data_IF_985310639736
#
_entry.id   IF_985310639736
#
_cell.length_a   1.000
_cell.length_b   1.000
_cell.length_c   1.000
_cell.angle_alpha   90.00
_cell.angle_beta   90.00
_cell.angle_gamma   90.00
#
_symmetry.space_group_name_H-M   'P 1'
#
loop_
_entity.id
_entity.type
_entity.pdbx_description
1 polymer ?
#
# COMPACT_ATOMS: atom_id res chain seq x y z
N UNK A 1 7.06 35.63 1.65
CA UNK A 1 7.60 34.55 0.49
C UNK A 1 9.31 34.23 0.45
N UNK A 2 9.04 33.35 0.84
CA UNK A 2 10.56 32.44 1.52
C UNK A 2 10.83 31.15 0.36
N UNK A 3 12.18 30.94 -0.58
CA UNK A 3 11.41 29.70 -1.01
C UNK A 3 12.95 29.34 -1.04
N UNK A 4 12.81 27.72 -0.43
CA UNK A 4 14.20 26.92 -0.52
C UNK A 4 14.06 26.15 -1.43
N UNK A 5 15.38 25.47 -2.01
CA UNK A 5 15.58 24.55 -3.33
C UNK A 5 16.17 23.13 -2.33
N UNK A 6 15.56 22.35 -3.06
CA UNK A 6 16.30 20.60 -2.88
C UNK A 6 16.61 20.05 -4.05
N UNK A 7 17.09 19.19 -4.09
CA UNK A 7 17.47 17.97 -5.48
C UNK A 7 17.82 16.75 -5.06
N UNK A 8 17.61 15.59 -5.71
CA UNK A 8 18.05 14.09 -5.02
C UNK A 8 18.93 14.11 -4.53
N UNK A 9 20.15 15.21 -5.16
CA UNK A 9 21.81 14.81 -4.84
C UNK A 9 21.72 15.82 -4.11
N UNK A 10 21.32 16.80 -3.32
CA UNK A 10 21.25 17.86 -2.52
C UNK A 10 22.15 17.70 -1.75
N UNK A 11 22.67 18.36 -0.85
CA UNK A 11 23.83 18.39 0.38
C UNK A 11 23.86 19.77 1.35
N UNK A 12 24.29 19.75 2.17
CA UNK A 12 24.39 20.64 2.90
C UNK A 12 23.36 21.69 3.23
N UNK A 13 23.66 22.79 4.61
CA UNK A 13 22.06 23.62 5.05
C UNK A 13 22.09 24.69 4.10
N UNK A 14 22.52 25.35 2.80
CA UNK A 14 21.82 26.42 2.57
C UNK A 14 20.48 26.64 1.83
N UNK A 15 20.37 25.55 1.05
CA UNK A 15 18.76 24.72 0.63
C UNK A 15 18.73 26.32 -0.71
N UNK A 16 19.43 26.73 -1.48
CA UNK A 16 19.73 28.04 -1.98
C UNK A 16 19.45 27.08 -4.00
N UNK A 17 19.46 27.99 -4.43
CA UNK A 17 19.04 27.60 -6.13
C UNK A 17 20.52 27.45 -6.69
N UNK A 18 21.73 28.29 -6.50
CA UNK A 18 23.19 27.43 -6.56
C UNK A 18 23.41 26.22 -5.84
N UNK A 19 22.74 25.92 -4.59
CA UNK A 19 23.15 25.13 -3.94
C UNK A 19 22.66 24.30 -3.13
N UNK A 20 21.69 23.40 -4.04
CA UNK A 20 19.94 23.10 -3.22
C UNK A 20 20.52 22.11 -2.67
N UNK A 21 19.57 21.72 -1.15
CA UNK A 21 19.95 20.56 -0.04
C UNK A 21 19.34 19.33 -0.26
N UNK A 22 19.02 18.32 0.19
CA UNK A 22 18.20 17.68 0.53
C UNK A 22 16.78 17.60 0.73
N UNK A 23 15.94 16.76 0.85
CA UNK A 23 14.47 16.51 1.05
C UNK A 23 14.52 16.89 2.59
N UNK A 24 14.97 15.82 3.53
CA UNK A 24 15.28 16.33 5.13
C UNK A 24 16.08 17.33 5.84
N UNK A 25 16.99 17.81 5.35
CA UNK A 25 17.36 19.59 5.05
C UNK A 25 16.58 20.58 4.81
N UNK A 26 15.62 20.65 3.90
CA UNK A 26 14.85 21.37 3.39
C UNK A 26 13.57 20.98 4.60
N UNK A 27 13.01 20.03 4.99
CA UNK A 27 12.05 20.11 5.98
C UNK A 27 12.94 20.70 7.55
N UNK A 28 14.20 20.91 7.63
CA UNK A 28 14.18 20.89 9.12
C UNK A 28 14.77 22.51 8.69
N UNK A 29 14.88 23.48 7.52
CA UNK A 29 15.02 24.41 7.23
C UNK A 29 13.75 25.16 7.30
N UNK A 30 12.54 24.55 6.55
CA UNK A 30 11.24 24.57 7.20
C UNK A 30 10.77 25.10 8.73
N UNK A 31 10.78 23.98 9.12
CA UNK A 31 10.78 23.79 10.78
C UNK A 31 11.20 25.43 11.54
N UNK A 32 12.60 25.17 11.08
CA UNK A 32 13.80 26.94 11.89
C UNK A 32 13.06 27.94 10.88
N UNK A 33 12.16 28.23 10.11
CA UNK A 33 11.57 29.45 9.42
C UNK A 33 10.29 29.82 10.23
N UNK A 34 9.39 28.49 10.86
CA UNK A 34 7.94 28.26 11.16
C UNK A 34 8.01 29.62 12.73
N UNK A 35 6.26 29.78 12.89
CA UNK A 35 6.56 30.28 14.15
C UNK A 35 6.42 32.10 13.74
N UNK A 36 6.96 32.70 12.83
CA UNK A 36 7.11 33.43 12.55
C UNK A 36 6.98 34.08 10.86
N UNK A 37 6.22 33.41 10.47
CA UNK A 37 5.81 33.70 8.69
C UNK A 37 5.15 34.62 8.03
N UNK A 38 5.58 35.52 7.53
CA UNK A 38 4.97 36.89 7.45
C UNK A 38 5.15 36.31 5.33
N UNK A 39 4.65 35.34 4.94
CA UNK A 39 4.15 34.97 3.65
C UNK A 39 4.69 33.07 3.68
N UNK A 40 4.27 32.50 2.33
CA UNK A 40 4.61 31.02 2.06
C UNK A 40 6.13 31.30 2.18
N UNK A 41 6.02 29.72 2.84
CA UNK A 41 7.80 29.05 2.31
C UNK A 41 7.31 28.59 1.01
N UNK A 42 7.97 28.41 0.25
CA UNK A 42 8.08 27.36 -0.77
C UNK A 42 9.71 26.41 -0.72
N UNK A 43 9.27 25.05 -0.82
CA UNK A 43 10.02 24.24 -1.18
C UNK A 43 10.01 23.66 -2.36
N UNK A 44 11.13 24.05 -3.40
CA UNK A 44 11.09 23.88 -4.53
C UNK A 44 11.96 23.00 -4.81
N UNK A 45 11.01 21.49 -5.66
CA UNK A 45 12.44 20.87 -5.65
C UNK A 45 12.56 20.45 -7.22
N UNK A 46 14.09 19.99 -7.73
CA UNK A 46 14.82 20.18 -9.18
C UNK A 46 13.80 18.66 -9.22
N UNK A 47 13.95 18.11 -10.77
CA UNK A 47 14.00 16.82 -11.24
C UNK A 47 14.92 16.15 -10.66
N UNK A 48 14.11 14.41 -10.44
CA UNK A 48 15.07 13.11 -10.32
C UNK A 48 14.12 12.66 -8.86
N UNK A 49 14.69 11.46 -8.63
CA UNK A 49 14.00 10.34 -7.85
C UNK A 49 14.71 10.77 -6.38
N UNK A 50 14.09 10.98 -5.49
CA UNK A 50 14.30 11.37 -4.03
C UNK A 50 14.38 10.00 -3.00
N UNK A 51 15.21 9.08 -3.17
CA UNK A 51 15.03 7.53 -2.70
C UNK A 51 14.89 8.36 -1.22
N UNK A 52 13.97 7.67 -0.22
CA UNK A 52 13.35 7.20 1.04
C UNK A 52 13.94 6.01 2.00
N UNK A 53 14.86 5.98 2.67
CA UNK A 53 15.20 5.72 3.36
C UNK A 53 14.46 5.30 4.85
N UNK A 54 13.58 6.01 4.90
CA UNK A 54 12.30 6.70 5.79
C UNK A 54 10.85 7.21 5.83
N UNK A 55 9.92 6.98 5.91
CA UNK A 55 8.97 8.11 5.48
C UNK A 55 9.04 9.52 5.85
N UNK A 56 8.75 10.88 5.14
CA UNK A 56 8.63 12.20 5.41
C UNK A 56 7.51 12.39 6.12
N UNK A 57 7.88 12.74 7.38
CA UNK A 57 6.61 12.98 8.80
C UNK A 57 6.98 14.15 8.70
N UNK A 58 6.08 15.15 7.91
CA UNK A 58 5.12 15.99 8.32
C UNK A 58 4.36 16.80 9.89
N UNK A 59 4.26 17.40 10.69
CA UNK A 59 3.66 17.39 11.88
C UNK A 59 3.48 19.01 12.38
N UNK A 60 2.95 19.01 13.57
CA UNK A 60 2.82 20.82 13.91
C UNK A 60 3.81 21.55 13.80
N UNK A 61 4.92 21.00 13.61
CA UNK A 61 6.38 21.75 13.25
C UNK A 61 6.66 22.36 11.99
N UNK A 62 6.04 21.38 11.23
CA UNK A 62 5.82 21.77 9.33
C UNK A 62 4.68 22.47 8.55
N UNK A 63 3.52 23.08 9.58
CA UNK A 63 2.25 23.64 9.60
C UNK A 63 2.81 25.27 9.09
N UNK A 64 1.80 25.58 8.38
CA UNK A 64 1.96 26.82 7.80
C UNK A 64 1.27 28.14 9.36
N UNK A 65 2.39 29.20 9.22
CA UNK A 65 1.73 30.18 10.79
C UNK A 65 1.03 31.65 10.32
N UNK A 66 0.54 32.70 10.91
CA UNK A 66 -0.06 32.88 10.38
C UNK A 66 -1.09 33.58 9.32
N UNK A 67 -1.29 32.34 8.95
CA UNK A 67 -2.71 32.26 7.61
C UNK A 67 -1.42 32.38 6.16
N UNK A 68 -0.20 31.73 6.46
CA UNK A 68 0.97 30.93 5.28
C UNK A 68 0.42 29.57 5.00
N UNK A 69 0.80 29.73 3.64
CA UNK A 69 1.34 28.26 3.69
C UNK A 69 2.93 27.56 3.65
N UNK A 70 3.07 26.21 3.92
CA UNK A 70 4.14 25.57 3.46
C UNK A 70 3.78 24.90 2.26
N UNK A 71 4.11 24.81 1.12
CA UNK A 71 4.24 24.76 -0.39
C UNK A 71 5.43 24.35 -0.77
N UNK A 72 5.41 22.72 -0.73
CA UNK A 72 6.45 21.39 -1.50
C UNK A 72 6.15 21.87 -2.82
N UNK A 73 6.65 22.00 -3.85
CA UNK A 73 6.43 21.62 -5.32
C UNK A 73 7.53 20.93 -6.03
N UNK A 74 6.71 21.01 -7.74
CA UNK A 74 8.09 20.54 -8.09
C UNK A 74 8.40 22.10 -9.17
N UNK A 75 9.66 22.04 -9.28
CA UNK A 75 10.68 23.16 -10.32
C UNK A 75 9.78 23.67 -11.15
N UNK A 76 9.62 24.53 -12.18
CA UNK A 76 8.83 24.78 -13.17
C UNK A 76 9.56 23.83 -14.60
N UNK A 77 8.48 22.86 -14.75
CA UNK A 77 8.90 21.77 -15.65
C UNK A 77 10.04 20.37 -15.60
N UNK A 78 10.11 20.21 -14.12
CA UNK A 78 10.23 19.07 -13.09
C UNK A 78 9.45 18.08 -12.89
N UNK A 79 10.01 17.21 -13.05
CA UNK A 79 9.44 15.86 -12.56
C UNK A 79 10.04 15.47 -11.42
N UNK A 80 9.31 15.92 -10.41
CA UNK A 80 10.89 14.96 -8.63
C UNK A 80 9.97 13.95 -8.73
N UNK A 81 10.25 12.82 -8.51
CA UNK A 81 9.88 11.53 -7.74
C UNK A 81 10.42 11.32 -6.05
N UNK A 82 8.98 11.24 -5.32
CA UNK A 82 9.46 10.61 -4.27
C UNK A 82 8.99 9.25 -3.98
N UNK A 83 10.19 8.42 -3.92
CA UNK A 83 10.10 7.03 -4.33
C UNK A 83 10.67 6.34 -2.94
N UNK A 84 10.35 5.32 -2.29
CA UNK A 84 10.16 4.35 -1.49
C UNK A 84 11.10 3.06 -2.02
N UNK A 85 11.36 3.10 -3.53
CA UNK A 85 12.11 2.22 -3.69
C UNK A 85 13.61 1.80 -4.01
N UNK A 86 14.35 0.52 -3.95
CA UNK A 86 15.21 0.61 -4.46
C UNK A 86 15.94 -0.02 -5.58
N UNK A 87 16.35 0.70 -6.37
CA UNK A 87 16.61 0.64 -7.66
C UNK A 87 17.77 -0.67 -7.25
N UNK A 88 17.51 -1.64 -8.16
CA UNK A 88 18.22 -3.38 -8.29
C UNK A 88 19.13 -3.60 -8.95
N UNK A 89 20.58 -3.16 -9.41
CA UNK A 89 21.40 -3.59 -10.33
C UNK A 89 22.32 -5.08 -9.84
N UNK A 90 23.08 -4.97 -10.85
CA UNK A 90 24.35 -6.34 -10.80
C UNK A 90 23.93 -7.60 -10.89
N UNK A 91 22.28 -7.68 -12.03
CA UNK A 91 21.96 -8.91 -12.58
C UNK A 91 22.98 -9.42 -13.11
N UNK A 92 22.41 -10.95 -13.07
CA UNK A 92 23.68 -12.10 -13.66
C UNK A 92 22.63 -13.45 -14.10
N UNK A 93 22.92 -14.02 -15.22
CA UNK A 93 22.13 -14.92 -15.46
C UNK A 93 22.33 -15.82 -14.51
N UNK A 94 21.55 -16.82 -13.79
CA UNK A 94 21.67 -17.77 -12.70
C UNK A 94 21.14 -19.10 -13.18
N UNK A 95 20.14 -19.09 -13.80
CA UNK A 95 19.46 -20.47 -14.91
C UNK A 95 19.73 -20.46 -16.29
N UNK A 96 20.31 -20.77 -16.64
CA UNK A 96 20.49 -20.50 -18.32
C UNK A 96 19.39 -21.30 -19.11
N UNK A 97 19.12 -22.15 -18.54
CA UNK A 97 17.71 -23.42 -19.25
C UNK A 97 16.16 -22.76 -18.95
N UNK A 98 16.39 -21.99 -17.73
CA UNK A 98 15.11 -21.41 -17.52
C UNK A 98 15.25 -19.68 -17.84
N UNK A 99 16.06 -19.27 -18.95
CA UNK A 99 16.29 -17.93 -18.69
C UNK A 99 16.02 -16.94 -17.26
N UNK A 100 16.79 -17.13 -16.32
CA UNK A 100 16.33 -16.69 -14.55
C UNK A 100 17.24 -16.14 -14.40
N UNK A 101 17.44 -15.12 -14.27
CA UNK A 101 18.48 -13.65 -13.98
C UNK A 101 18.20 -13.17 -12.02
N UNK A 102 19.57 -13.38 -11.52
CA UNK A 102 19.76 -12.94 -9.99
C UNK A 102 20.39 -11.95 -10.32
N UNK A 103 19.99 -10.91 -9.15
CA UNK A 103 20.75 -9.75 -8.28
C UNK A 103 20.32 -10.08 -6.84
N UNK A 104 21.60 -9.46 -6.12
CA UNK A 104 21.61 -9.53 -4.33
C UNK A 104 20.92 -8.30 -4.42
N UNK A 105 19.99 -8.64 -3.13
CA UNK A 105 19.57 -7.03 -2.37
C UNK A 105 20.21 -7.50 -1.17
N UNK A 106 19.95 -6.62 0.12
CA UNK A 106 20.36 -6.37 1.55
C UNK A 106 19.47 -7.93 1.87
N UNK A 107 20.10 -8.86 2.59
CA UNK A 107 19.65 -9.53 3.74
C UNK A 107 18.25 -9.25 4.85
N UNK A 108 17.39 -9.74 4.68
CA UNK A 108 15.64 -9.64 4.88
C UNK A 108 15.06 -8.24 3.95
N UNK A 109 15.31 -7.93 3.13
CA UNK A 109 14.40 -7.10 2.08
C UNK A 109 13.32 -7.79 1.40
N UNK A 110 12.29 -7.62 2.13
CA UNK A 110 10.95 -8.00 1.58
C UNK A 110 10.21 -7.29 0.88
N UNK A 111 9.41 -7.68 -0.16
CA UNK A 111 8.40 -6.76 -0.91
C UNK A 111 7.38 -7.64 -1.68
N UNK A 112 5.89 -7.01 -2.09
CA UNK A 112 4.84 -7.56 -2.67
C UNK A 112 4.48 -7.35 -4.23
N UNK A 113 5.16 -6.75 -4.42
CA UNK A 113 5.77 -5.92 -5.73
C UNK A 113 7.10 -5.43 -6.48
N UNK A 114 7.25 -5.44 -7.75
CA UNK A 114 8.44 -4.88 -8.66
C UNK A 114 8.00 -4.96 -9.70
N UNK A 115 8.91 -3.68 -10.14
CA UNK A 115 8.50 -2.51 -10.91
C UNK A 115 9.80 -2.57 -12.60
N UNK A 116 9.52 -2.91 -13.24
CA UNK A 116 10.32 -2.85 -14.27
C UNK A 116 9.94 -2.04 -15.53
N UNK A 117 11.06 -1.33 -15.74
CA UNK A 117 10.83 -0.22 -16.63
C UNK A 117 9.08 0.55 -16.48
N UNK A 118 8.97 1.15 -15.07
CA UNK A 118 7.79 1.35 -14.88
C UNK A 118 6.00 0.68 -15.18
N UNK A 119 6.52 -0.45 -14.67
CA UNK A 119 5.36 -1.76 -15.61
C UNK A 119 5.78 -2.65 -14.46
N UNK A 120 4.37 -2.95 -13.54
CA UNK A 120 4.79 -3.86 -12.49
C UNK A 120 4.73 -5.74 -13.29
N UNK A 121 5.63 -6.25 -12.38
CA UNK A 121 5.97 -7.50 -12.86
C UNK A 121 5.52 -8.28 -12.16
N UNK A 122 4.57 -9.24 -12.54
CA UNK A 122 3.34 -10.41 -11.41
C UNK A 122 4.38 -11.13 -10.92
N UNK A 123 3.77 -11.59 -9.76
CA UNK A 123 4.80 -12.04 -8.80
C UNK A 123 4.62 -13.78 -9.28
N UNK A 124 5.25 -14.56 -8.47
CA UNK A 124 5.43 -16.05 -9.29
C UNK A 124 4.10 -16.81 -8.98
N UNK A 125 3.74 -17.14 -9.37
CA UNK A 125 1.94 -17.71 -9.17
C UNK A 125 1.84 -19.18 -10.02
N UNK A 126 1.15 -19.59 -9.52
CA UNK A 126 0.32 -20.30 -10.61
C UNK A 126 -1.26 -20.86 -10.39
N UNK A 127 -2.38 -21.39 -11.42
CA UNK A 127 -3.84 -21.50 -10.79
C UNK A 127 -4.25 -22.75 -9.66
N UNK A 128 -4.83 -22.52 -8.75
CA UNK A 128 -5.07 -23.55 -8.07
C UNK A 128 -7.05 -23.66 -8.19
N UNK A 129 -7.61 -24.98 -9.22
CA UNK A 129 -8.69 -24.82 -9.07
C UNK A 129 -8.97 -25.36 -7.70
N UNK A 130 -10.81 -24.27 -7.20
CA UNK A 130 -11.45 -25.29 -6.43
C UNK A 130 -11.55 -26.59 -5.87
N UNK A 131 -11.75 -27.35 -7.07
CA UNK A 131 -11.72 -28.85 -6.93
C UNK A 131 -10.59 -29.80 -6.44
N UNK A 132 -8.98 -29.05 -6.90
CA UNK A 132 -8.02 -29.78 -6.94
C UNK A 132 -7.93 -29.55 -5.15
N UNK A 133 -8.52 -29.13 -4.36
CA UNK A 133 -7.97 -28.92 -2.83
C UNK A 133 -9.60 -28.79 -2.14
N UNK A 134 -9.60 -29.56 -0.84
CA UNK A 134 -10.61 -29.17 -0.06
C UNK A 134 -10.32 -28.57 0.92
N UNK A 135 -11.08 -27.34 1.50
CA UNK A 135 -10.89 -27.25 2.75
C UNK A 135 -11.13 -27.16 4.07
N UNK A 136 -10.25 -27.01 5.24
CA UNK A 136 -10.88 -28.02 6.39
C UNK A 136 -10.64 -26.91 7.66
N UNK A 137 -10.67 -27.34 8.86
CA UNK A 137 -10.32 -26.31 9.98
C UNK A 137 -8.74 -25.70 10.13
N UNK A 138 -7.75 -26.51 9.79
CA UNK A 138 -6.18 -26.11 9.56
C UNK A 138 -5.66 -25.66 8.33
N UNK A 139 -6.29 -25.70 7.42
CA UNK A 139 -5.55 -25.81 5.88
C UNK A 139 -6.82 -26.29 4.80
N UNK A 140 -5.62 -26.92 3.92
CA UNK A 140 -6.27 -27.55 2.75
C UNK A 140 -5.77 -29.16 2.78
N UNK A 141 -6.65 -30.04 2.24
CA UNK A 141 -6.49 -31.39 1.58
C UNK A 141 -6.04 -31.08 0.11
N UNK A 142 -4.66 -31.32 -0.49
CA UNK A 142 -4.61 -31.65 -1.86
C UNK A 142 -5.62 -33.13 -2.32
N UNK A 143 -6.69 -33.17 -3.30
CA UNK A 143 -7.27 -33.87 -4.25
C UNK A 143 -6.66 -34.39 -5.34
N UNK A 144 -5.84 -33.21 -5.83
CA UNK A 144 -5.38 -33.86 -7.14
C UNK A 144 -3.89 -34.38 -7.20
N UNK A 145 -4.31 -35.16 -7.14
CA UNK A 145 -2.15 -35.86 -7.09
C UNK A 145 -1.25 -34.66 -8.32
N UNK A 146 -1.73 -34.49 -9.31
CA UNK A 146 -0.95 -33.30 -10.05
C UNK A 146 0.24 -32.44 -9.16
N UNK A 147 -0.40 -32.09 -7.56
CA UNK A 147 0.35 -30.86 -7.03
C UNK A 147 0.87 -31.58 -5.70
N UNK A 148 1.03 -33.11 -5.78
CA UNK A 148 1.74 -33.83 -4.83
C UNK A 148 3.17 -32.90 -4.86
N UNK A 149 3.54 -32.62 -5.59
CA UNK A 149 5.20 -31.89 -5.57
C UNK A 149 5.22 -31.10 -4.47
N UNK A 150 4.35 -30.32 -4.15
CA UNK A 150 4.00 -28.73 -3.29
C UNK A 150 4.65 -29.50 -2.37
N UNK A 151 4.52 -30.97 -1.34
CA UNK A 151 5.14 -30.99 0.02
C UNK A 151 6.52 -31.18 -0.62
N UNK A 152 7.54 -31.05 -1.20
CA UNK A 152 8.96 -31.46 -2.26
C UNK A 152 9.32 -29.65 -2.15
N UNK A 153 8.80 -28.70 -2.01
CA UNK A 153 8.92 -27.05 -2.10
C UNK A 153 10.14 -26.77 -1.00
N UNK A 154 11.04 -26.20 -1.20
CA UNK A 154 11.54 -25.40 0.08
C UNK A 154 11.00 -24.13 0.16
N UNK A 155 11.23 -23.71 1.77
CA UNK A 155 10.43 -22.41 2.11
C UNK A 155 9.16 -22.31 1.69
N UNK A 156 8.52 -23.47 2.06
CA UNK A 156 6.68 -23.33 1.68
C UNK A 156 6.13 -22.54 2.90
N UNK A 157 6.90 -21.85 3.66
CA UNK A 157 5.88 -20.67 4.42
C UNK A 157 5.60 -19.45 3.97
N UNK A 158 6.47 -18.88 2.64
CA UNK A 158 6.30 -18.27 2.01
C UNK A 158 5.23 -18.28 0.97
N UNK A 159 4.70 -19.53 0.51
CA UNK A 159 3.67 -19.15 -0.61
C UNK A 159 2.46 -18.99 0.38
N UNK A 160 1.75 -18.58 -0.49
CA UNK A 160 0.13 -18.18 -0.18
C UNK A 160 -0.64 -18.32 -1.01
N UNK A 161 -1.99 -18.50 0.01
CA UNK A 161 -2.99 -18.66 -1.57
C UNK A 161 -3.73 -17.60 -1.22
N UNK A 162 -3.95 -16.96 -3.01
CA UNK A 162 -4.88 -15.85 -3.40
C UNK A 162 -6.06 -16.61 -4.01
N UNK A 163 -7.38 -15.84 -2.89
CA UNK A 163 -8.94 -16.44 -3.78
C UNK A 163 -9.91 -14.98 -3.96
N UNK A 164 -9.47 -14.64 -5.40
CA UNK A 164 -10.28 -13.69 -5.88
C UNK A 164 -12.12 -14.41 -5.47
N UNK A 165 -12.74 -13.72 -5.14
CA UNK A 165 -14.53 -13.90 -4.39
C UNK A 165 -15.15 -13.40 -5.51
N UNK A 166 -16.31 -12.84 -5.04
CA UNK A 166 -17.72 -12.35 -5.48
C UNK A 166 -17.21 -10.93 -5.39
N UNK A 167 -16.88 -10.57 -4.01
CA UNK A 167 -16.73 -8.86 -3.95
C UNK A 167 -15.16 -8.66 -3.17
N UNK A 168 -14.54 -9.60 -2.55
CA UNK A 168 -13.75 -9.91 -1.88
C UNK A 168 -12.10 -10.61 -2.78
N UNK A 169 -11.36 -10.22 -1.88
CA UNK A 169 -10.02 -10.80 -2.48
C UNK A 169 -9.63 -11.47 -1.04
N UNK A 170 -8.64 -12.29 -0.66
CA UNK A 170 -8.06 -12.79 0.16
C UNK A 170 -6.61 -13.77 0.55
N UNK A 171 -6.13 -13.18 0.93
CA UNK A 171 -4.72 -13.68 1.23
C UNK A 171 -4.02 -14.55 2.51
N UNK A 172 -4.08 -15.34 2.38
CA UNK A 172 -3.88 -16.19 3.43
C UNK A 172 -2.47 -17.61 3.40
N UNK A 173 -1.16 -16.62 4.25
CA UNK A 173 -0.26 -17.81 3.83
C UNK A 173 -0.14 -19.28 4.75
N UNK A 174 0.80 -20.26 3.64
CA UNK A 174 1.49 -21.42 4.07
C UNK A 174 2.02 -21.50 5.25
N UNK A 175 1.69 -22.69 6.48
CA UNK A 175 2.64 -22.87 7.33
C UNK A 175 3.49 -23.86 7.05
N UNK A 176 2.99 -24.96 6.75
CA UNK A 176 3.97 -25.70 5.64
C UNK A 176 3.16 -26.87 4.95
N UNK A 177 3.82 -27.65 4.34
CA UNK A 177 3.09 -29.21 3.07
C UNK A 177 3.24 -30.14 3.41
N UNK A 178 2.77 -31.15 3.89
CA UNK A 178 3.41 -33.01 4.25
C UNK A 178 2.21 -33.57 3.60
N UNK A 179 2.48 -34.04 2.82
CA UNK A 179 1.93 -35.20 1.54
C UNK A 179 0.76 -34.61 1.20
N UNK A 180 -0.15 -35.10 1.22
CA UNK A 180 -1.38 -33.98 0.74
C UNK A 180 -2.30 -32.65 1.93
N UNK A 181 -1.81 -32.46 3.04
CA UNK A 181 -1.83 -31.77 3.26
C UNK A 181 -1.21 -30.56 3.22
N UNK A 182 -2.25 -29.17 3.43
CA UNK A 182 -1.34 -27.76 3.12
C UNK A 182 -1.74 -27.68 4.82
N UNK A 183 -0.93 -26.94 5.48
CA UNK A 183 -1.49 -26.04 6.71
C UNK A 183 -1.06 -25.02 6.88
N UNK A 184 -2.35 -23.97 7.15
CA UNK A 184 -2.03 -22.65 7.14
C UNK A 184 -1.88 -21.48 7.93
N UNK A 185 -1.00 -20.65 8.10
CA UNK A 185 -0.96 -19.86 9.30
C UNK A 185 -2.18 -19.34 9.81
N UNK A 186 -1.96 -19.04 11.07
CA UNK A 186 -2.90 -18.60 12.48
C UNK A 186 -2.88 -17.38 12.43
N UNK A 187 -3.70 -16.32 12.86
CA UNK A 187 -5.07 -16.40 12.97
C UNK A 187 -5.63 -15.93 11.49
N UNK A 188 -4.86 -16.22 9.90
CA UNK A 188 -5.23 -15.86 8.80
C UNK A 188 -6.34 -16.34 8.00
N UNK A 189 -6.11 -18.24 8.73
CA UNK A 189 -7.21 -19.34 7.91
C UNK A 189 -8.20 -19.72 8.29
N UNK A 190 -8.13 -18.70 9.72
CA UNK A 190 -9.45 -18.63 10.64
C UNK A 190 -10.25 -17.70 9.94
N UNK A 191 -10.26 -16.51 9.98
CA UNK A 191 -10.40 -15.59 9.41
C UNK A 191 -10.80 -15.14 8.12
N UNK A 192 -9.90 -15.62 6.90
CA UNK A 192 -10.28 -15.90 5.87
C UNK A 192 -11.66 -16.80 5.15
N UNK A 193 -11.87 -18.05 6.61
CA UNK A 193 -12.81 -18.98 6.37
C UNK A 193 -14.38 -18.31 7.35
N UNK A 194 -14.31 -17.09 7.59
CA UNK A 194 -15.46 -16.83 8.70
C UNK A 194 -16.04 -15.53 8.08
N UNK A 195 -17.58 -15.44 7.47
CA UNK A 195 -18.38 -14.05 7.15
C UNK A 195 -19.04 -14.44 6.03
N UNK A 196 -18.79 -13.30 5.63
CA UNK A 196 -19.42 -13.62 4.50
C UNK A 196 -18.24 -13.70 2.71
N UNK A 197 -18.78 -14.48 2.15
CA UNK A 197 -18.06 -14.36 0.95
C UNK A 197 -16.75 -14.93 1.00
N UNK A 198 -16.53 -15.73 1.52
CA UNK A 198 -15.37 -16.76 2.47
C UNK A 198 -14.35 -17.93 1.25
N UNK A 199 -13.09 -17.82 1.54
CA UNK A 199 -12.24 -18.40 1.14
C UNK A 199 -13.25 -20.40 0.71
N UNK A 200 -13.55 -20.50 1.96
CA UNK A 200 -14.96 -21.71 1.52
C UNK A 200 -15.78 -21.87 1.21
N UNK A 201 -16.30 -20.95 0.74
CA UNK A 201 -18.13 -20.25 0.45
C UNK A 201 -18.50 -18.63 0.14
N UNK A 202 -17.36 -18.87 -0.91
CA UNK A 202 -17.77 -17.75 -1.93
C UNK A 202 -19.21 -17.45 -2.71
N UNK A 203 -19.74 -16.36 -3.04
CA UNK A 203 -20.72 -16.15 -3.17
C UNK A 203 -21.04 -16.92 -4.77
N UNK A 204 -20.22 -16.51 -5.35
CA UNK A 204 -19.49 -16.28 -6.76
C UNK A 204 -17.86 -16.46 -6.73
N UNK A 205 -17.91 -18.63 -7.29
CA UNK A 205 -16.61 -19.03 -7.13
C UNK A 205 -15.46 -18.55 -8.29
N UNK A 206 -15.20 -17.35 -8.10
CA UNK A 206 -13.73 -16.96 -8.85
C UNK A 206 -12.84 -18.01 -8.61
N UNK A 207 -11.34 -16.93 -9.26
CA UNK A 207 -10.32 -17.96 -9.33
C UNK A 207 -9.47 -17.97 -7.86
N UNK A 208 -8.23 -19.08 -8.17
CA UNK A 208 -6.98 -18.90 -6.89
C UNK A 208 -6.27 -19.26 -7.28
N UNK A 209 -5.59 -18.78 -6.67
CA UNK A 209 -3.80 -19.24 -7.09
C UNK A 209 -2.76 -19.54 -5.68
N UNK A 210 -1.57 -20.30 -5.87
CA UNK A 210 -0.86 -20.25 -4.95
C UNK A 210 0.45 -19.25 -5.52
N UNK A 211 0.95 -18.60 -4.83
CA UNK A 211 2.02 -17.45 -5.08
C UNK A 211 3.24 -17.52 -4.17
N UNK A 212 4.27 -16.74 -4.37
CA UNK A 212 5.53 -16.63 -3.72
C UNK A 212 6.36 -17.69 -4.11
N UNK A 213 6.71 -18.94 -4.86
CA UNK A 213 7.77 -19.76 -4.64
C UNK A 213 8.64 -19.27 -5.99
N UNK A 214 9.83 -19.74 -5.69
CA UNK A 214 10.56 -19.68 -6.74
C UNK A 214 10.44 -21.00 -7.87
N UNK A 215 9.85 -22.08 -7.31
CA UNK A 215 9.37 -23.12 -8.11
C UNK A 215 8.25 -22.92 -8.90
N UNK A 216 7.64 -22.04 -8.85
CA UNK A 216 6.04 -21.25 -9.63
C UNK A 216 6.64 -20.38 -10.94
N UNK A 217 7.73 -19.65 -11.05
CA UNK A 217 8.17 -19.21 -12.11
C UNK A 217 7.81 -19.08 -13.00
N UNK A 218 6.86 -18.32 -13.87
CA UNK A 218 6.55 -17.81 -15.07
C UNK A 218 7.70 -16.81 -15.77
N UNK A 219 7.88 -17.05 -17.24
CA UNK A 219 8.50 -15.61 -18.43
C UNK A 219 7.64 -14.14 -17.61
N UNK A 220 8.25 -13.35 -17.34
CA UNK A 220 7.81 -12.08 -16.75
C UNK A 220 7.60 -11.58 -14.97
N UNK A 221 7.72 -13.18 -14.09
CA UNK A 221 7.54 -13.13 -12.95
C UNK A 221 8.83 -13.32 -12.16
N UNK A 222 8.61 -12.70 -11.16
CA UNK A 222 9.84 -13.06 -10.06
C UNK A 222 9.44 -13.51 -8.94
N UNK A 223 10.56 -13.88 -7.69
CA UNK A 223 10.26 -14.17 -6.73
C UNK A 223 12.05 -13.39 -6.12
N UNK A 224 11.84 -13.17 -4.84
CA UNK A 224 12.39 -12.75 -3.67
C UNK A 224 13.09 -13.72 -2.82
N UNK A 225 13.43 -14.03 -2.08
CA UNK A 225 14.27 -14.81 -1.01
C UNK A 225 14.79 -13.25 -0.17
N UNK A 226 14.00 -13.15 0.97
CA UNK A 226 14.57 -12.48 1.96
C UNK A 226 15.97 -13.33 2.89
N UNK A 227 15.76 -14.03 2.66
CA UNK A 227 16.95 -14.99 3.67
C UNK A 227 18.16 -15.62 3.08
N UNK A 228 17.97 -15.42 1.63
CA UNK A 228 19.47 -15.67 0.72
C UNK A 228 19.64 -13.58 0.53
N UNK A 229 18.79 -13.12 0.61
CA UNK A 229 19.03 -11.77 -0.36
C UNK A 229 19.28 -11.82 -1.37
N UNK A 230 18.67 -12.34 -2.39
CA UNK A 230 18.21 -12.97 -3.71
C UNK A 230 17.10 -12.36 -4.22
N UNK A 231 17.29 -11.90 -5.16
CA UNK A 231 15.66 -11.62 -6.27
C UNK A 231 16.20 -12.09 -7.44
N UNK A 232 14.49 -13.04 -8.14
CA UNK A 232 15.01 -13.44 -9.11
C UNK A 232 13.95 -13.27 -10.19
N UNK A 233 14.58 -12.96 -11.13
CA UNK A 233 13.31 -12.43 -12.56
C UNK A 233 13.58 -14.03 -13.71
N UNK A 234 12.82 -14.42 -13.70
CA UNK A 234 12.06 -15.36 -15.10
C UNK A 234 11.96 -14.47 -16.32
N UNK A 235 13.19 -13.71 -17.09
CA UNK A 235 13.04 -13.07 -18.07
C UNK A 235 12.84 -13.42 -19.23
N UNK A 236 12.33 -12.72 -20.08
CA UNK A 236 11.87 -12.93 -21.81
C UNK A 236 13.05 -13.16 -22.25
N UNK A 237 12.90 -14.04 -23.34
CA UNK A 237 14.32 -14.00 -24.19
C UNK A 237 14.52 -12.94 -24.61
N UNK A 238 15.94 -13.03 -24.97
CA UNK A 238 16.56 -11.41 -25.30
C UNK A 238 16.59 -10.33 -24.34
N UNK A 239 16.41 -10.98 -23.03
CA UNK A 239 16.36 -9.62 -21.99
C UNK A 239 18.16 -9.31 -21.70
N UNK A 240 17.93 -8.11 -21.61
CA UNK A 240 19.32 -7.26 -20.98
C UNK A 240 19.13 -6.62 -20.09
N UNK A 241 19.74 -7.32 -18.60
CA UNK A 241 19.96 -6.82 -17.64
C UNK A 241 20.11 -5.24 -17.90
N UNK A 242 21.15 -4.58 -18.21
CA UNK A 242 21.68 -3.37 -18.26
C UNK A 242 20.49 -2.14 -18.68
N UNK A 243 20.13 -2.71 -19.66
CA UNK A 243 18.78 -1.76 -20.65
C UNK A 243 17.19 -1.80 -19.68
N UNK A 244 17.73 -2.20 -18.69
CA UNK A 244 16.14 -2.12 -17.95
C UNK A 244 16.47 -1.65 -16.44
N UNK A 245 15.70 -0.99 -15.62
CA UNK A 245 15.30 -0.36 -14.64
C UNK A 245 14.60 -1.09 -13.81
N UNK A 246 14.72 -1.54 -12.88
CA UNK A 246 13.77 -2.30 -11.72
C UNK A 246 14.36 -1.60 -11.13
N UNK A 247 13.40 -1.64 -10.07
CA UNK A 247 12.58 -0.80 -8.90
C UNK A 247 12.30 -1.49 -7.78
N UNK A 248 12.50 -1.96 -7.01
CA UNK A 248 12.11 -3.01 -5.64
C UNK A 248 11.71 -2.12 -4.51
N UNK A 249 10.22 -1.86 -3.71
CA UNK A 249 9.50 -1.01 -3.25
C UNK A 249 10.00 -1.71 -1.63
N UNK A 250 10.65 -0.99 -0.29
CA UNK A 250 10.51 -1.13 0.44
C UNK A 250 9.59 -0.74 1.90
N UNK A 251 9.40 0.55 1.43
CA UNK A 251 8.66 1.29 2.62
C UNK A 251 6.98 1.45 2.25
N UNK A 252 6.37 1.52 3.34
CA UNK A 252 4.51 1.00 3.65
C UNK A 252 4.21 2.38 3.31
N UNK A 253 4.96 3.52 3.38
CA UNK A 253 4.31 4.93 3.17
C UNK A 253 5.43 5.36 3.49
N UNK A 254 5.34 6.95 2.11
CA UNK A 254 6.34 7.66 1.64
C UNK A 254 6.17 8.93 2.34
N UNK A 255 4.82 9.23 2.55
CA UNK A 255 4.55 11.26 3.22
C UNK A 255 3.91 10.57 4.18
N UNK A 256 3.96 11.06 5.53
CA UNK A 256 2.69 10.90 6.68
C UNK A 256 2.72 12.89 7.22
N UNK A 257 1.36 12.86 7.34
CA UNK A 257 0.80 14.11 7.58
C UNK A 257 0.04 14.12 8.63
N UNK A 258 0.43 14.59 10.13
CA UNK A 258 -0.12 14.13 10.59
C UNK A 258 0.51 15.43 12.07
N UNK A 259 -0.75 16.05 12.67
CA UNK A 259 -0.91 16.06 14.10
C UNK A 259 -0.07 15.39 15.61
N UNK A 260 0.05 15.93 16.10
CA UNK A 260 0.85 15.06 17.14
C UNK A 260 -0.83 14.38 18.10
N UNK A 261 -1.85 14.79 18.20
CA UNK A 261 -3.22 14.63 18.19
C UNK A 261 -4.50 15.50 17.36
N UNK A 262 -5.77 15.18 17.21
CA UNK A 262 -7.21 15.95 16.70
C UNK A 262 -6.74 17.03 17.45
N UNK A 263 -6.80 17.59 18.53
CA UNK A 263 -6.64 18.44 19.60
C UNK A 263 -5.60 19.60 18.76
N UNK A 264 -4.61 19.04 18.20
CA UNK A 264 -2.97 19.76 17.43
C UNK A 264 -2.61 19.56 16.01
N UNK A 265 -3.64 19.50 15.04
CA UNK A 265 -3.93 19.29 13.86
C UNK A 265 -2.28 19.52 13.03
N UNK A 266 -1.64 18.78 12.39
CA UNK A 266 -0.76 19.40 11.34
C UNK A 266 -1.70 20.30 10.21
N UNK A 267 -1.10 21.49 9.38
CA UNK A 267 -2.39 22.39 9.14
C UNK A 267 -1.10 23.22 8.03
N UNK A 268 -2.51 23.87 6.73
CA UNK A 268 -1.64 24.18 5.52
C UNK A 268 -0.06 24.19 5.16
N UNK A 269 -0.35 22.87 4.75
CA UNK A 269 0.49 22.17 3.79
C UNK A 269 -0.28 22.37 2.55
N UNK A 270 1.03 22.15 1.50
CA UNK A 270 0.00 21.80 0.25
C UNK A 270 1.43 21.01 -0.70
N UNK A 271 1.18 19.98 -1.25
CA UNK A 271 1.93 19.14 -2.63
C UNK A 271 1.86 19.84 -3.82
N UNK A 272 2.56 19.69 -4.51
CA UNK A 272 2.28 20.54 -6.34
C UNK A 272 3.05 20.11 -7.07
N UNK A 273 2.57 18.97 -7.61
CA UNK A 273 3.33 18.14 -9.00
C UNK A 273 4.36 17.54 -8.92
N UNK A 274 4.25 16.69 -7.64
CA UNK A 274 4.92 15.72 -7.18
C UNK A 274 5.07 13.81 -7.98
N UNK A 275 5.20 13.19 -7.93
CA UNK A 275 5.38 12.12 -7.75
C UNK A 275 5.32 11.13 -6.44
N UNK A 276 4.58 10.49 -6.74
CA UNK A 276 4.93 9.62 -5.09
C UNK A 276 4.67 7.74 -5.43
N UNK A 277 5.98 6.90 -5.81
CA UNK A 277 6.49 5.80 -6.54
C UNK A 277 6.92 4.98 -5.43
N UNK A 278 6.55 3.50 -5.54
CA UNK A 278 7.23 2.48 -5.78
C UNK A 278 7.27 1.98 -3.50
N UNK A 279 6.36 2.14 -3.10
CA UNK A 279 5.91 1.62 -1.72
C UNK A 279 5.33 0.13 -1.93
N UNK A 280 5.32 -0.22 -0.57
CA UNK A 280 4.78 -2.08 -0.30
C UNK A 280 4.44 -1.68 0.87
N UNK A 281 3.32 -2.78 1.15
CA UNK A 281 2.78 -3.47 2.09
C UNK A 281 2.69 -4.82 2.36
N UNK A 282 3.59 -5.41 3.50
CA UNK A 282 3.64 -6.57 3.77
C UNK A 282 2.63 -7.36 4.51
N UNK A 283 1.79 -6.79 5.20
CA UNK A 283 0.67 -7.63 5.56
C UNK A 283 -0.18 -8.67 5.17
N UNK A 284 -0.94 -8.56 3.77
CA UNK A 284 -1.05 -9.59 3.32
C UNK A 284 -0.20 -11.01 3.29
N UNK A 285 1.44 -10.96 3.15
CA UNK A 285 1.81 -12.34 3.12
C UNK A 285 2.44 -12.28 4.86
N UNK A 286 1.85 -12.02 5.66
CA UNK A 286 2.23 -12.01 7.35
C UNK A 286 0.91 -13.48 7.81
N UNK A 287 1.40 -13.72 8.93
CA UNK A 287 -0.01 -14.25 9.69
C UNK A 287 -1.28 -13.70 9.70
N UNK A 288 -1.36 -12.55 9.92
CA UNK A 288 -2.42 -11.82 9.69
C UNK A 288 -3.34 -12.25 8.30
N UNK A 289 -2.24 -12.52 7.24
CA UNK A 289 -3.09 -12.12 5.72
C UNK A 289 -3.51 -11.34 6.04
N UNK A 290 -4.73 -11.72 4.48
CA UNK A 290 -5.87 -10.58 4.52
C UNK A 290 -7.44 -11.30 4.08
N UNK A 291 -7.93 -11.19 4.93
CA UNK A 291 -9.26 -11.73 5.07
C UNK A 291 -10.45 -10.38 5.07
N UNK A 292 -10.00 -9.66 3.85
CA UNK A 292 -11.31 -8.58 3.18
C UNK A 292 -12.88 -9.16 3.81
N UNK A 293 -13.24 -8.12 4.05
CA UNK A 293 -14.75 -8.05 4.23
C UNK A 293 -15.47 -6.92 3.58
N UNK A 294 -14.69 -5.95 3.00
CA UNK A 294 -14.89 -5.07 2.08
C UNK A 294 -14.49 -4.22 1.47
N UNK A 295 -13.96 -3.70 0.61
CA UNK A 295 -12.79 -2.54 0.00
C UNK A 295 -11.75 -2.35 0.38
N UNK A 296 -11.02 -2.91 0.70
CA UNK A 296 -9.82 -2.86 1.93
C UNK A 296 -9.82 -2.72 3.36
N UNK A 297 -11.03 -3.26 3.72
CA UNK A 297 -11.03 -3.60 5.18
C UNK A 297 -11.30 -4.84 5.63
N UNK A 298 -10.48 -5.64 6.72
CA UNK A 298 -9.71 -7.03 6.74
C UNK A 298 -9.89 -7.44 7.85
N UNK A 299 -9.95 -8.43 8.41
CA UNK A 299 -9.60 -9.16 9.68
C UNK A 299 -8.15 -8.76 10.33
N UNK A 300 -7.60 -7.65 11.16
CA UNK A 300 -6.41 -7.52 11.51
C UNK A 300 -5.55 -8.23 12.71
N UNK A 301 -7.02 -9.24 13.45
CA UNK A 301 -6.16 -9.74 14.36
C UNK A 301 -7.28 -11.22 14.89
N UNK A 302 -7.18 -11.85 15.54
CA UNK A 302 -7.37 -13.02 15.37
C UNK A 302 -9.22 -12.64 16.47
N UNK A 303 -10.44 -12.91 15.87
CA UNK A 303 -11.61 -12.75 16.86
C UNK A 303 -12.03 -14.09 17.40
N UNK A 304 -12.82 -14.14 18.47
CA UNK A 304 -13.63 -14.77 18.91
C UNK A 304 -14.52 -15.84 17.92
N UNK A 305 -14.07 -16.64 17.55
CA UNK A 305 -15.04 -17.55 16.26
C UNK A 305 -15.74 -18.73 16.93
N UNK A 306 -16.84 -18.90 16.78
CA UNK A 306 -17.66 -20.11 17.11
C UNK A 306 -16.48 -21.74 16.63
N UNK A 307 -16.52 -22.85 17.15
CA UNK A 307 -16.11 -23.67 16.82
C UNK A 307 -16.34 -24.54 15.55
N UNK A 308 -17.34 -24.09 14.80
CA UNK A 308 -17.94 -24.44 13.63
C UNK A 308 -17.74 -23.66 12.41
N UNK A 309 -16.91 -22.30 13.02
CA UNK A 309 -16.69 -21.05 12.09
C UNK A 309 -16.68 -21.95 10.20
N UNK A 310 -16.01 -22.95 9.83
CA UNK A 310 -15.71 -22.83 8.76
C UNK A 310 -17.34 -23.34 7.76
N UNK A 311 -18.61 -23.62 9.21
CA UNK A 311 -20.06 -24.03 8.55
C UNK A 311 -21.23 -23.50 8.88
N UNK A 312 -20.70 -22.58 10.33
CA UNK A 312 -21.57 -21.62 10.54
C UNK A 312 -21.20 -20.10 10.30
N UNK A 313 -21.90 -19.30 10.50
CA UNK A 313 -21.58 -17.79 9.98
C UNK A 313 -21.13 -17.61 8.99
N UNK A 314 -21.80 -17.94 7.48
CA UNK A 314 -21.56 -18.21 6.19
C UNK A 314 -22.02 -17.11 5.35
N UNK A 315 -22.74 -16.12 6.39
CA UNK A 315 -23.55 -14.89 5.83
C UNK A 315 -23.63 -14.34 7.03
N UNK A 316 -22.63 -14.29 7.40
CA UNK A 316 -22.82 -12.94 9.31
C UNK A 316 -23.60 -14.51 10.52
N UNK A 317 -23.27 -13.46 11.38
CA UNK A 317 -23.87 -13.95 12.26
C UNK A 317 -23.44 -12.80 13.49
N UNK A 318 -24.33 -12.91 15.02
CA UNK A 318 -23.84 -11.70 16.31
C UNK A 318 -22.44 -12.26 16.56
N UNK A 319 -21.48 -12.84 16.25
CA UNK A 319 -20.16 -12.64 16.73
C UNK A 319 -19.28 -11.92 15.73
N UNK A 320 -19.73 -12.19 14.22
CA UNK A 320 -18.90 -11.72 13.10
C UNK A 320 -19.36 -10.29 13.11
N UNK A 321 -20.91 -9.64 13.31
CA UNK A 321 -21.14 -8.22 13.14
C UNK A 321 -20.53 -7.44 14.33
N UNK A 322 -20.59 -8.54 15.71
CA UNK A 322 -19.62 -7.60 16.61
C UNK A 322 -17.94 -6.96 16.08
N UNK A 323 -17.55 -7.69 15.22
CA UNK A 323 -16.79 -7.40 15.13
C UNK A 323 -16.08 -5.91 13.96
N UNK A 324 -17.17 -5.65 13.18
CA UNK A 324 -17.21 -4.14 12.27
C UNK A 324 -16.23 -3.21 12.78
N UNK A 325 -16.58 -2.94 14.29
CA UNK A 325 -16.17 -1.72 15.20
C UNK A 325 -15.01 -1.87 14.95
N UNK A 326 -13.83 -3.33 14.35
CA UNK A 326 -12.88 -3.06 15.01
C UNK A 326 -11.59 -3.83 13.62
N UNK A 327 -12.24 -3.82 12.58
CA UNK A 327 -11.23 -3.94 11.26
C UNK A 327 -10.48 -3.01 10.92
N UNK A 328 -9.20 -3.74 10.21
CA UNK A 328 -7.97 -2.66 9.59
C UNK A 328 -8.66 -2.60 8.63
N UNK A 329 -8.01 -1.70 8.10
CA UNK A 329 -7.70 -1.31 6.14
C UNK A 329 -6.44 -1.10 6.02
N UNK A 330 -6.57 -1.17 4.83
CA UNK A 330 -5.36 -1.38 3.79
C UNK A 330 -4.46 -0.21 4.24
N UNK A 331 -3.16 -0.02 4.77
CA UNK A 331 -2.57 1.71 4.53
C UNK A 331 -2.50 2.21 3.17
N UNK A 332 -1.88 3.69 3.03
CA UNK A 332 -1.72 4.27 2.12
C UNK A 332 -0.16 4.97 2.25
N UNK A 333 0.60 4.97 0.80
CA UNK A 333 1.77 5.61 0.78
C UNK A 333 1.62 6.66 1.13
N UNK A 334 0.69 7.39 0.63
CA UNK A 334 1.00 9.24 1.33
C UNK A 334 -0.45 8.95 2.52
N UNK A 335 -0.62 9.76 3.60
CA UNK A 335 -1.39 9.59 4.87
C UNK A 335 -1.42 10.97 5.19
N UNK A 336 -2.77 11.58 5.38
CA UNK A 336 -3.37 13.02 5.92
C UNK A 336 -4.22 12.91 7.37
N UNK A 337 -3.86 12.45 8.31
CA UNK A 337 -4.32 12.68 9.83
C UNK A 337 -4.53 12.98 10.48
N UNK A 338 -5.56 12.99 11.69
CA UNK A 338 -5.54 14.77 12.37
C UNK A 338 -5.18 16.21 11.67
N UNK A 339 -5.17 16.16 10.83
CA UNK A 339 -4.55 17.33 9.68
C UNK A 339 -6.03 18.07 9.45
N UNK A 340 -5.65 19.47 9.16
CA UNK A 340 -6.38 20.94 8.68
C UNK A 340 -6.03 21.69 7.37
N UNK A 341 -6.75 21.86 6.13
CA UNK A 341 -5.88 22.87 5.15
C UNK A 341 -4.95 22.16 4.78
N UNK A 342 -4.82 20.85 4.48
CA UNK A 342 -3.91 20.26 3.42
C UNK A 342 -4.08 20.04 1.78
N UNK A 343 -3.36 20.40 1.14
CA UNK A 343 -3.98 19.88 -0.53
C UNK A 343 -2.82 19.38 -1.48
N UNK A 344 -3.17 18.62 -2.17
CA UNK A 344 -2.40 18.08 -3.19
C UNK A 344 -2.66 18.07 -4.67
N UNK A 345 -2.35 18.60 -5.56
CA UNK A 345 -2.74 19.66 -6.95
C UNK A 345 -1.74 19.21 -7.94
N UNK A 346 -2.34 18.07 -8.94
CA UNK A 346 -1.79 18.24 -10.45
C UNK A 346 -0.40 17.27 -9.64
N UNK A 347 -0.37 16.02 -8.73
CA UNK A 347 0.20 14.73 -8.23
C UNK A 347 0.20 13.77 -9.04
N UNK A 348 1.16 13.04 -8.69
CA UNK A 348 1.03 11.58 -9.14
C UNK A 348 1.28 10.65 -8.37
N UNK A 349 0.12 9.53 -8.11
CA UNK A 349 0.59 8.42 -7.09
C UNK A 349 0.89 7.77 -7.97
N UNK A 350 1.82 6.59 -8.52
CA UNK A 350 1.36 5.21 -9.19
C UNK A 350 2.97 4.29 -8.93
N UNK A 351 2.89 3.01 -9.26
CA UNK A 351 3.60 2.12 -8.86
C UNK A 351 4.07 1.65 -7.46
N UNK A 352 2.48 2.14 -6.98
CA UNK A 352 1.95 1.54 -5.02
C UNK A 352 1.50 0.22 -5.09
N UNK A 353 2.25 -0.21 -3.77
CA UNK A 353 1.90 -1.78 -3.47
C UNK A 353 0.75 -1.67 -2.18
N UNK A 354 0.12 -0.22 -2.16
CA UNK A 354 -1.23 -0.41 -1.44
C UNK A 354 -1.96 0.88 -1.70
N UNK A 355 -2.96 1.79 -0.95
CA UNK A 355 -3.08 2.56 -1.71
C UNK A 355 -2.86 3.91 -1.90
N UNK A 356 -3.06 4.85 -2.85
CA UNK A 356 -2.45 5.92 -3.13
C UNK A 356 -2.27 7.25 -2.16
N UNK A 357 -3.65 7.63 -1.78
CA UNK A 357 -4.14 8.62 -0.61
C UNK A 357 -4.62 8.26 0.06
N UNK A 358 -4.30 8.12 1.52
CA UNK A 358 -5.25 8.35 2.31
C UNK A 358 -5.91 9.25 3.61
N UNK A 359 -6.66 9.61 3.93
CA UNK A 359 -7.62 10.71 4.33
C UNK A 359 -8.44 10.26 5.50
N UNK A 360 -7.95 10.98 6.88
CA UNK A 360 -8.61 10.16 8.04
C UNK A 360 -9.29 8.75 7.86
N UNK A 361 -7.85 8.21 7.71
CA UNK A 361 -8.26 6.57 8.02
C UNK A 361 -7.96 6.06 9.07
N UNK A 362 -8.69 5.28 9.74
CA UNK A 362 -8.63 4.60 11.53
C UNK A 362 -6.84 4.64 11.65
N UNK A 363 -6.51 4.86 13.20
CA UNK A 363 -5.40 4.72 14.00
C UNK A 363 -4.10 3.61 13.59
N UNK A 364 -5.34 2.50 13.16
CA UNK A 364 -4.84 1.04 12.85
C UNK A 364 -4.34 1.21 11.34
N UNK A 365 -4.33 2.02 11.01
CA UNK A 365 -4.04 1.98 9.38
C UNK A 365 -2.74 2.95 8.56
N UNK A 366 -2.80 4.12 9.68
CA UNK A 366 -1.79 5.56 9.09
C UNK A 366 -1.16 4.87 10.50
N UNK A 367 0.70 4.98 9.94
CA UNK A 367 1.61 5.32 10.38
C UNK A 367 1.66 6.07 11.92
N UNK A 368 1.02 7.06 11.82
CA UNK A 368 1.22 8.45 13.31
C UNK A 368 0.98 7.72 14.28
N UNK A 369 -0.35 6.62 14.30
CA UNK A 369 -1.25 5.78 15.12
C UNK A 369 -2.31 6.62 15.47
N UNK A 370 -2.73 8.28 15.58
CA UNK A 370 -3.79 9.42 15.34
C UNK A 370 -4.94 8.73 14.84
N UNK A 371 -5.17 8.85 13.43
CA UNK A 371 -6.23 8.48 12.30
C UNK A 371 -6.87 9.73 12.30
N UNK A 372 -8.07 9.42 12.28
CA UNK A 372 -8.91 10.59 12.12
C UNK A 372 -9.10 12.13 12.43
N UNK A 373 -9.72 12.98 12.15
CA UNK A 373 -9.88 14.00 12.25
C UNK A 373 -9.10 14.92 11.08
N UNK A 374 -9.23 14.70 9.84
CA UNK A 374 -8.61 14.79 8.83
C UNK A 374 -9.64 15.84 8.38
N UNK A 375 -9.45 17.56 8.38
CA UNK A 375 -10.47 18.49 7.71
C UNK A 375 -9.82 19.62 6.76
N UNK A 376 -10.82 20.18 5.78
CA UNK A 376 -10.64 20.97 4.34
C UNK A 376 -9.49 19.95 3.76
N UNK A 377 -9.32 19.10 3.07
CA UNK A 377 -8.60 18.20 2.79
C UNK A 377 -8.76 18.35 1.25
N UNK A 378 -8.20 18.94 0.19
CA UNK A 378 -8.32 18.76 -1.08
C UNK A 378 -7.18 18.17 -2.01
N UNK A 379 -8.20 17.36 -2.83
CA UNK A 379 -7.03 16.58 -3.84
C UNK A 379 -7.97 16.74 -5.17
N UNK A 380 -7.21 17.63 -5.99
CA UNK A 380 -7.41 18.42 -6.96
C UNK A 380 -6.50 17.87 -8.42
N UNK A 381 -6.94 17.56 -9.77
CA UNK A 381 -6.34 17.44 -10.73
C UNK A 381 -5.27 16.48 -10.56
N UNK A 382 -5.35 15.53 -9.50
CA UNK A 382 -3.98 14.08 -9.52
C UNK A 382 -4.21 12.78 -10.45
N UNK A 383 -3.26 12.35 -10.44
CA UNK A 383 -3.56 11.34 -11.58
C UNK A 383 -2.93 10.08 -10.13
N UNK A 384 -3.86 8.84 -10.16
CA UNK A 384 -3.78 7.56 -10.05
C UNK A 384 -3.37 6.98 -10.80
N UNK A 385 -2.17 5.44 -10.93
CA UNK A 385 -2.31 4.77 -11.76
C UNK A 385 -1.05 3.42 -11.34
N UNK A 386 -1.41 2.65 -11.72
CA UNK A 386 -0.33 0.95 -11.54
C UNK A 386 -0.34 0.92 -9.79
N UNK A 387 -1.85 1.16 -9.42
CA UNK A 387 -1.78 1.18 -7.88
C UNK A 387 -2.17 -0.44 -7.17
N UNK A 388 -1.96 -1.00 -6.78
CA UNK A 388 -1.69 -2.57 -5.98
C UNK A 388 -3.24 -2.12 -5.35
N UNK A 389 -3.34 -0.94 -4.53
CA UNK A 389 -4.97 -0.81 -3.86
C UNK A 389 -5.67 0.40 -4.34
N UNK A 390 -6.56 0.93 -3.92
CA UNK A 390 -7.54 1.84 -4.23
C UNK A 390 -6.57 3.29 -4.65
N UNK A 391 -6.79 4.26 -5.40
CA UNK A 391 -6.55 5.36 -5.64
C UNK A 391 -6.64 6.28 -4.49
N UNK A 392 -7.69 6.62 -3.88
CA UNK A 392 -8.11 7.24 -2.55
C UNK A 392 -9.20 6.60 -1.41
N UNK A 393 -8.81 6.86 -0.07
CA UNK A 393 -9.60 6.14 0.67
C UNK A 393 -9.56 7.36 1.61
N UNK A 394 -11.42 7.37 2.20
CA UNK A 394 -11.34 8.87 2.82
C UNK A 394 -12.21 8.46 4.30
N UNK A 395 -11.87 8.44 5.13
CA UNK A 395 -12.36 7.94 6.66
C UNK A 395 -12.43 6.36 6.95
N UNK A 396 -12.13 5.74 8.40
CA UNK A 396 -11.90 4.88 9.03
C UNK A 396 -13.87 3.84 8.98
N UNK A 397 -13.97 2.88 9.45
CA UNK A 397 -14.53 2.19 9.71
C UNK A 397 -14.95 1.86 10.85
N UNK A 398 -14.21 2.20 11.97
CA UNK A 398 -14.29 1.66 13.57
C UNK A 398 -14.85 2.68 14.03
N UNK A 399 -15.15 2.02 15.27
CA UNK A 399 -16.46 3.01 15.94
C UNK A 399 -16.55 4.47 16.07
N UNK A 400 -14.94 5.02 16.67
CA UNK A 400 -14.95 6.47 16.22
C UNK A 400 -14.64 7.17 14.91
N UNK A 401 -15.00 6.45 13.72
CA UNK A 401 -14.95 7.12 12.89
C UNK A 401 -16.48 7.67 12.11
N UNK A 402 -17.70 6.78 12.85
CA UNK A 402 -19.16 6.65 12.54
C UNK A 402 -19.77 7.66 13.55
N UNK A 403 -19.03 6.85 14.71
CA UNK A 403 -19.75 7.74 16.53
C UNK A 403 -18.30 8.17 17.23
N UNK A 404 -18.02 9.17 16.82
CA UNK A 404 -16.69 9.74 17.55
C UNK A 404 -16.95 10.09 18.64
N UNK A 405 -15.84 9.65 19.33
CA UNK A 405 -16.11 9.90 21.24
C UNK A 405 -15.42 11.69 21.22
N UNK A 406 -14.74 11.83 20.30
CA UNK A 406 -14.19 13.10 20.36
C UNK A 406 -14.44 13.76 19.07
N UNK A 407 -15.81 14.93 18.75
CA UNK A 407 -15.75 15.38 17.68
C UNK A 407 -14.58 15.78 17.12
N UNK A 408 -13.75 16.19 17.82
CA UNK A 408 -12.23 16.85 16.76
C UNK A 408 -11.79 15.06 16.07
N UNK A 409 -12.46 14.22 16.48
CA UNK A 409 -12.29 13.02 15.17
C UNK A 409 -12.81 13.09 14.27
N UNK A 410 -13.82 13.97 13.66
CA UNK A 410 -14.91 13.96 12.48
C UNK A 410 -13.89 14.22 11.82
N UNK A 411 -13.73 13.34 10.74
CA UNK A 411 -13.40 13.69 9.03
C UNK A 411 -14.62 14.75 8.75
N UNK A 412 -14.36 16.15 7.98
CA UNK A 412 -14.55 16.84 7.59
C UNK A 412 -14.05 17.63 6.55
N UNK A 413 -15.14 18.35 5.75
CA UNK A 413 -15.19 19.22 4.20
C UNK A 413 -14.42 18.79 3.40
N UNK A 414 -13.79 17.85 3.20
CA UNK A 414 -12.76 16.47 1.66
C UNK A 414 -13.39 17.10 0.34
N UNK A 415 -12.60 17.26 -0.20
CA UNK A 415 -12.87 17.66 -1.66
C UNK A 415 -11.77 16.62 -2.53
N UNK A 416 -12.47 15.92 -3.28
CA UNK A 416 -11.69 15.20 -4.37
C UNK A 416 -12.53 15.94 -6.10
N UNK A 417 -11.33 16.08 -6.44
CA UNK A 417 -12.32 17.11 -7.75
C UNK A 417 -10.99 16.88 -9.11
N UNK A 418 -11.31 16.52 -10.10
CA UNK A 418 -10.51 16.30 -11.41
C UNK A 418 -9.63 15.53 -11.55
N UNK A 419 -9.55 14.71 -10.64
CA UNK A 419 -8.44 13.79 -10.26
C UNK A 419 -8.97 12.69 -11.74
N UNK A 420 -7.55 11.74 -11.72
CA UNK A 420 -7.72 10.46 -12.50
C UNK A 420 -7.02 9.65 -12.24
N UNK A 421 -8.38 8.33 -12.06
CA UNK A 421 -7.96 7.05 -11.21
C UNK A 421 -8.00 6.27 -12.34
N UNK A 422 -6.97 6.04 -13.00
CA UNK A 422 -6.96 3.97 -14.27
C UNK A 422 -5.92 3.18 -13.76
N UNK A 423 -6.66 2.18 -13.96
CA UNK A 423 -5.32 0.88 -13.39
C UNK A 423 -5.29 0.87 -11.64
N UNK A 424 -6.26 0.45 -10.87
CA UNK A 424 -5.78 0.52 -9.90
C UNK A 424 -6.35 -0.61 -9.21
N UNK A 425 -6.19 -0.89 -7.76
CA UNK A 425 -6.63 -1.81 -7.04
C UNK A 425 -5.95 -3.17 -8.41
N UNK A 426 -4.84 -3.48 -8.64
CA UNK A 426 -4.23 -4.53 -9.14
C UNK A 426 -4.38 -5.55 -8.98
N UNK A 427 -3.56 -5.43 -7.17
CA UNK A 427 -3.53 -6.99 -6.33
C UNK A 427 -4.20 -6.86 -5.46
N UNK A 428 -5.06 -6.03 -4.90
CA UNK A 428 -6.31 -5.91 -3.83
C UNK A 428 -7.64 -5.63 -4.27
N UNK A 429 -8.23 -6.73 -5.56
CA UNK A 429 -9.21 -6.39 -6.41
C UNK A 429 -10.29 -6.15 -5.99
N UNK A 430 -10.50 -6.11 -4.22
CA UNK A 430 -12.12 -5.84 -3.50
C UNK A 430 -11.95 -4.21 -4.00
N UNK A 431 -10.91 -3.62 -3.76
CA UNK A 431 -11.13 -2.30 -3.79
C UNK A 431 -11.81 -1.43 -4.98
N UNK A 432 -12.61 -0.11 -3.96
CA UNK A 432 -13.35 0.83 -5.07
C UNK A 432 -11.88 1.50 -5.32
N UNK A 433 -11.86 1.91 -6.48
CA UNK A 433 -10.90 3.18 -7.03
C UNK A 433 -10.76 4.57 -6.17
N UNK A 434 -12.52 5.36 -5.85
CA UNK A 434 -12.12 6.17 -4.36
C UNK A 434 -13.29 5.80 -3.65
N UNK A 435 -12.88 5.66 -2.30
CA UNK A 435 -13.87 5.22 -0.93
C UNK A 435 -13.68 6.47 -0.44
N UNK A 436 -15.49 6.20 0.20
CA UNK A 436 -15.03 7.15 0.91
C UNK A 436 -16.15 6.72 2.01
N UNK A 437 -15.76 6.57 3.71
CA UNK A 437 -16.71 5.91 4.34
C UNK A 437 -17.60 7.49 5.28
N UNK A 438 -17.32 7.11 6.17
CA UNK A 438 -17.94 8.08 7.38
C UNK A 438 -16.72 9.58 7.55
N UNK A 439 -17.64 10.78 6.52
CA UNK A 439 -17.28 11.64 6.26
C UNK A 439 -18.47 13.17 6.23
N UNK A 440 -17.98 14.06 7.23
CA UNK A 440 -19.30 15.29 7.06
C UNK A 440 -18.51 16.16 6.08
N UNK A 441 -20.12 16.36 5.09
CA UNK A 441 -19.62 17.34 4.25
C UNK A 441 -18.22 16.94 2.92
N UNK A 442 -17.84 15.89 2.15
CA UNK A 442 -17.79 14.85 1.48
C UNK A 442 -18.03 15.72 0.00
N UNK A 443 -17.33 15.99 -0.90
CA UNK A 443 -17.21 16.51 -2.33
C UNK A 443 -16.32 15.62 -3.43
N UNK A 444 -16.99 14.84 -4.07
CA UNK A 444 -16.48 14.35 -4.95
C UNK A 444 -17.11 14.58 -6.08
N UNK A 445 -16.01 15.54 -7.06
CA UNK A 445 -16.95 15.99 -8.20
C UNK A 445 -15.59 15.56 -9.02
N UNK A 446 -16.74 15.66 -10.65
CA UNK A 446 -15.96 15.63 -11.90
C UNK A 446 -14.53 14.71 -11.75
N UNK A 447 -14.40 13.82 -11.25
CA UNK A 447 -13.44 12.77 -11.19
C UNK A 447 -13.57 11.55 -12.20
N UNK A 448 -12.30 11.42 -13.25
CA UNK A 448 -12.59 10.39 -14.36
C UNK A 448 -12.23 8.89 -13.78
N UNK A 449 -12.76 7.71 -13.32
CA UNK A 449 -12.58 6.88 -12.96
C UNK A 449 -12.53 5.47 -14.24
N UNK A 450 -11.89 4.99 -14.29
CA UNK A 450 -11.31 3.99 -15.33
C UNK A 450 -10.82 2.54 -15.72
N UNK A 451 -10.74 1.13 -15.81
CA UNK A 451 -10.15 0.33 -16.06
C UNK A 451 -10.15 0.07 -14.59
N UNK A 452 -10.63 -0.24 -13.49
CA UNK A 452 -10.81 -0.75 -12.39
C UNK A 452 -10.82 -2.74 -13.11
N UNK A 453 -10.46 -3.75 -11.78
CA UNK A 453 -10.98 -4.72 -11.86
C UNK A 453 -12.49 -5.58 -11.96
#
# INVERSE_FOLDING_TARGET
>A
MTTLYASATGSGTACSMTAPCSLGQAQSSVRSLDGNMSGDIVVQLAGGTYRLSAPLVFNNSDSGSGGHNVIWQAAPGATPVISGGQQVTGWTLHDSGNNIYAASVPVGTDSRQLYIDGSEAPRAAIPLNRGDVTITYNGMTINNSALNYLSGLPEQNRIEVESQNSFTDHFAPVQSISGSTITMQQPSWNNNNWGYDTLAKPFAGGQMFLENSYSFLQSGQWYLDPQAGQLYYKAPSGWNPSSHDVELPQLTSLVQVSGNSVDNPAHNIAFQGIAFEHATWLTPGSNIGYADQQSGTFFSKAYQQPSDFLTSCQSGCTLFEATRESLGEAPAAVQVSAAGSISFTGDTFSHLGEVGLGIGQDSNAVASGVGLGASSITADHNVFTDDAGAAIVVGGTQTNAHHPSDVAMTDQNITLTDNLVNGVAEDYKDMAGILSTYVTHAVIDHNEVENLP
#
